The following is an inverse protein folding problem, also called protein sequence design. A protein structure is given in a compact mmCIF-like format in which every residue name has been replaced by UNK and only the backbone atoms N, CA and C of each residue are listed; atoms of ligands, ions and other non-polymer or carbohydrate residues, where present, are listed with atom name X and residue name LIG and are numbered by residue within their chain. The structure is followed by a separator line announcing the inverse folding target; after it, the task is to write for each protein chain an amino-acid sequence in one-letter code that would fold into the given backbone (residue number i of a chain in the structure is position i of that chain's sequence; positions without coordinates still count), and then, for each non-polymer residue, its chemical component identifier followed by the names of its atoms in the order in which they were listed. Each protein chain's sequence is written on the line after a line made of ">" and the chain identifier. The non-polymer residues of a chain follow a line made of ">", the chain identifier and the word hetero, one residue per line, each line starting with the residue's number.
data_IF_972210879981
#
_entry.id   IF_972210879981
#
_cell.length_a   1.000
_cell.length_b   1.000
_cell.length_c   1.000
_cell.angle_alpha   90.00
_cell.angle_beta   90.00
_cell.angle_gamma   90.00
#
_symmetry.space_group_name_H-M   'P 1'
#
loop_
_entity.id
_entity.type
_entity.pdbx_description
1 polymer ?
#
# COMPACT_ATOMS: atom_id res chain seq x y z
N UNK A 1 -11.20 -2.03 -21.23
CA UNK A 1 -11.69 -1.57 -19.87
C UNK A 1 -10.70 -1.79 -19.17
N UNK A 2 -9.92 -0.70 -18.22
CA UNK A 2 -8.72 -1.07 -17.15
C UNK A 2 -9.77 -2.19 -15.89
N UNK A 3 -8.75 -3.01 -15.88
CA UNK A 3 -9.00 -3.67 -14.33
C UNK A 3 -8.74 -3.65 -13.02
N UNK A 4 -9.33 -3.87 -12.26
CA UNK A 4 -8.78 -3.75 -10.87
C UNK A 4 -7.13 -4.63 -10.39
N UNK A 5 -6.18 -4.09 -9.92
CA UNK A 5 -5.18 -5.00 -9.57
C UNK A 5 -5.47 -5.39 -8.29
N UNK A 6 -5.06 -7.14 -8.69
CA UNK A 6 -5.17 -8.40 -7.94
C UNK A 6 -4.42 -8.02 -6.84
N UNK A 7 -3.47 -7.53 -6.72
CA UNK A 7 -2.33 -7.58 -5.50
C UNK A 7 -3.18 -6.34 -4.68
N UNK A 8 -3.30 -5.16 -5.10
CA UNK A 8 -3.72 -3.73 -4.11
C UNK A 8 -5.17 -3.84 -3.98
N UNK A 9 -5.94 -4.95 -4.58
CA UNK A 9 -7.39 -5.19 -4.24
C UNK A 9 -7.70 -5.52 -2.58
N UNK A 10 -6.88 -6.60 -2.37
CA UNK A 10 -6.96 -7.05 -0.65
C UNK A 10 -6.91 -5.91 0.39
N UNK A 11 -7.94 -6.00 1.37
CA UNK A 11 -8.56 -4.18 1.83
C UNK A 11 -7.29 -4.19 2.90
N UNK A 12 -6.50 -5.32 2.99
CA UNK A 12 -4.82 -4.69 3.83
C UNK A 12 -4.13 -4.23 3.39
N UNK A 13 -3.73 -4.59 2.34
CA UNK A 13 -2.64 -4.17 0.89
C UNK A 13 -2.82 -2.69 0.20
N UNK A 14 -4.51 -3.06 0.00
CA UNK A 14 -5.43 -1.52 -0.33
C UNK A 14 -5.10 -0.10 0.97
N UNK A 15 -5.11 -0.26 1.94
CA UNK A 15 -4.92 0.37 3.51
C UNK A 15 -3.71 1.10 3.05
N UNK A 16 -2.46 -0.22 3.30
CA UNK A 16 -1.25 -0.17 3.48
C UNK A 16 -0.10 1.05 1.93
N UNK A 17 -1.20 0.80 1.12
CA UNK A 17 -0.76 1.55 -0.22
C UNK A 17 -1.35 2.73 0.00
N UNK A 18 -2.94 2.83 0.49
CA UNK A 18 -3.42 4.35 0.58
C UNK A 18 -2.44 4.61 1.25
N UNK A 19 -1.99 4.69 2.51
CA UNK A 19 -1.35 5.23 3.46
C UNK A 19 0.47 5.54 3.23
N UNK A 20 1.04 4.85 2.22
CA UNK A 20 2.16 4.94 1.89
C UNK A 20 2.00 6.24 0.65
N UNK A 21 1.16 6.42 -0.46
CA UNK A 21 0.95 7.84 -1.17
C UNK A 21 0.32 8.14 -0.77
N UNK A 22 -0.16 8.27 0.13
CA UNK A 22 -0.40 9.37 0.72
C UNK A 22 0.88 10.77 1.31
N UNK A 23 1.71 9.91 1.49
CA UNK A 23 3.11 10.42 1.56
C UNK A 23 3.77 11.17 0.15
N UNK A 24 4.71 12.14 0.43
CA UNK A 24 5.56 12.58 -0.27
C UNK A 24 6.08 11.18 -1.10
N UNK A 25 7.13 11.61 -2.75
CA UNK A 25 7.64 10.98 -2.54
C UNK A 25 9.11 10.39 -2.14
N UNK A 26 9.75 9.33 -2.41
CA UNK A 26 10.62 8.26 -1.52
C UNK A 26 10.98 8.35 -0.07
N UNK A 27 9.34 9.03 0.31
CA UNK A 27 9.12 9.20 2.05
C UNK A 27 8.61 7.33 2.40
N UNK A 28 8.72 7.18 3.48
CA UNK A 28 8.23 5.95 3.51
C UNK A 28 7.48 6.12 5.33
N UNK A 29 6.96 4.97 5.40
CA UNK A 29 6.02 4.89 7.03
C UNK A 29 6.89 3.72 7.97
N UNK A 30 7.20 3.55 8.72
CA UNK A 30 7.90 2.51 10.23
C UNK A 30 6.34 1.31 9.92
N UNK A 31 7.26 0.32 10.48
CA UNK A 31 6.15 -0.62 10.79
C UNK A 31 5.17 -0.46 11.60
N UNK A 32 5.70 0.10 12.83
CA UNK A 32 4.73 0.38 14.02
C UNK A 32 3.83 1.61 13.68
N UNK A 33 4.10 2.29 13.03
CA UNK A 33 3.04 3.28 12.22
C UNK A 33 2.53 2.81 11.63
N UNK A 34 2.77 2.04 10.32
CA UNK A 34 1.58 1.58 9.46
C UNK A 34 0.84 0.63 10.16
N UNK A 35 1.17 -0.22 11.17
CA UNK A 35 0.09 -1.09 12.28
C UNK A 35 -0.63 -0.27 12.94
N UNK A 36 -0.19 0.91 13.48
CA UNK A 36 -1.23 1.96 14.21
C UNK A 36 -2.65 2.13 13.06
N UNK A 37 -1.84 2.37 11.54
CA UNK A 37 -2.79 3.19 10.95
C UNK A 37 -3.65 2.30 9.97
N UNK A 38 -3.33 0.65 10.02
CA UNK A 38 -4.37 0.04 9.33
C UNK A 38 -4.95 -0.83 10.45
N UNK A 39 -4.55 -0.96 11.29
CA UNK A 39 -5.57 -1.70 12.57
C UNK A 39 -4.54 -3.15 12.36
N UNK A 40 -3.86 -3.58 11.70
CA UNK A 40 -3.59 -5.29 11.59
C UNK A 40 -2.61 -5.55 12.81
N UNK A 41 -2.50 -6.63 12.55
CA UNK A 41 -1.31 -7.89 13.49
C UNK A 41 -0.03 -7.60 12.92
N UNK A 42 0.63 -7.86 13.85
CA UNK A 42 1.87 -8.20 13.26
C UNK A 42 2.50 -8.93 11.73
N UNK A 43 1.78 -10.19 12.20
CA UNK A 43 1.95 -10.84 11.36
C UNK A 43 1.12 -10.51 10.17
N UNK A 44 -0.17 -10.54 9.91
CA UNK A 44 -1.02 -10.28 8.89
C UNK A 44 -0.04 -9.07 8.08
N UNK A 45 0.57 -7.80 8.91
CA UNK A 45 0.84 -6.66 8.06
C UNK A 45 2.25 -7.23 7.54
N UNK A 46 3.13 -7.86 8.22
CA UNK A 46 4.26 -8.58 7.18
C UNK A 46 4.19 -9.25 6.43
N UNK A 47 3.24 -10.48 6.64
CA UNK A 47 2.80 -11.05 5.16
C UNK A 47 2.32 -10.51 3.79
N UNK A 48 1.44 -9.40 4.49
CA UNK A 48 0.96 -8.38 3.10
C UNK A 48 1.84 -7.32 2.77
N UNK A 49 3.36 -6.46 3.65
CA UNK A 49 4.12 -6.07 3.36
C UNK A 49 5.10 -7.18 2.29
N UNK A 50 5.10 -7.97 2.76
CA UNK A 50 6.39 -8.48 1.74
C UNK A 50 5.38 -9.64 0.52
N UNK A 51 4.14 -9.75 0.14
CA UNK A 51 3.39 -10.01 -0.94
C UNK A 51 3.88 -8.35 -1.61
N UNK A 52 4.09 -7.27 -1.21
CA UNK A 52 3.95 -5.88 -1.76
C UNK A 52 5.08 -5.58 -2.38
N UNK A 53 6.03 -5.80 -1.94
CA UNK A 53 7.53 -6.08 -2.27
C UNK A 53 7.77 -7.03 -3.18
N UNK A 54 7.20 -8.42 -3.03
CA UNK A 54 7.14 -8.95 -4.35
C UNK A 54 6.93 -8.69 -5.73
N UNK A 55 5.71 -7.65 -5.57
CA UNK A 55 4.96 -7.22 -6.59
C UNK A 55 6.28 -6.23 -6.89
N UNK A 56 7.03 -5.64 -6.17
CA UNK A 56 7.55 -4.63 -6.67
C UNK A 56 6.75 -3.08 -6.50
N UNK A 57 6.05 -2.92 -5.85
CA UNK A 57 4.83 -2.09 -5.39
C UNK A 57 5.62 -1.16 -4.07
N UNK A 58 6.54 -1.85 -2.97
CA UNK A 58 6.78 -1.35 -2.12
C UNK A 58 8.29 -2.04 -1.57
N UNK A 59 9.33 -0.96 -1.14
CA UNK A 59 10.47 -1.25 -0.97
C UNK A 59 10.81 -1.39 0.71
N UNK A 60 11.33 -2.28 1.16
CA UNK A 60 11.65 -2.46 2.42
C UNK A 60 13.21 -2.23 2.81
N UNK A 61 13.16 -1.44 4.18
CA UNK A 61 14.65 -0.91 4.47
C UNK A 61 14.58 -1.68 5.83
N UNK A 62 15.71 -2.33 6.13
CA UNK A 62 15.48 -2.42 7.68
C UNK A 62 17.13 -1.74 8.53
N UNK A 63 16.78 -0.99 9.61
CA UNK A 63 18.13 -0.08 9.89
C UNK A 63 18.71 -0.06 11.35
N UNK A 64 19.29 0.33 11.83
CA UNK A 64 18.95 0.87 13.36
C UNK A 64 19.02 2.07 13.65
N UNK A 65 18.16 2.13 14.61
CA UNK A 65 17.81 3.75 15.26
C UNK A 65 18.36 3.67 16.46
N UNK A 66 19.21 3.56 16.75
CA UNK A 66 20.50 3.71 17.92
C UNK A 66 21.16 1.97 18.17
N UNK A 67 20.57 1.39 18.98
CA UNK A 67 20.03 0.26 19.34
C UNK A 67 18.66 -0.75 19.35
N UNK A 68 18.33 -0.25 18.38
CA UNK A 68 16.56 -1.00 17.97
C UNK A 68 16.28 -0.80 16.62
N UNK A 69 15.97 -2.01 16.39
CA UNK A 69 15.65 -2.36 14.67
C UNK A 69 15.09 -1.48 14.43
N UNK A 70 14.50 -1.01 13.18
CA UNK A 70 13.52 -0.06 12.49
C UNK A 70 13.39 -0.67 11.01
N UNK A 71 12.01 -1.09 10.64
CA UNK A 71 11.55 -1.43 9.39
C UNK A 71 10.77 -0.10 8.73
N UNK A 72 11.16 -0.12 7.77
CA UNK A 72 10.85 1.33 7.13
C UNK A 72 10.43 0.60 5.81
N UNK A 73 8.75 1.26 5.38
CA UNK A 73 7.90 0.47 4.62
C UNK A 73 8.14 1.70 3.06
N UNK A 74 8.30 2.10 1.79
CA UNK A 74 8.26 3.11 1.32
C UNK A 74 7.25 2.71 -0.21
N UNK A 75 6.84 3.44 -0.68
CA UNK A 75 5.70 2.92 -2.11
C UNK A 75 6.67 3.40 -2.84
N UNK A 76 7.07 2.30 -4.21
CA UNK A 76 7.60 2.70 -5.51
C UNK A 76 7.08 3.29 -6.39
N UNK A 77 7.94 4.07 -7.00
CA UNK A 77 7.10 4.64 -8.49
C UNK A 77 5.77 3.41 -9.12
N UNK A 78 6.76 1.96 -9.17
CA UNK A 78 5.55 1.42 -9.90
C UNK A 78 4.10 1.02 -9.28
N UNK A 79 4.60 1.05 -7.88
CA UNK A 79 3.67 0.92 -6.70
C UNK A 79 2.69 2.34 -6.77
N UNK A 80 3.22 3.42 -6.75
CA UNK A 80 2.34 4.67 -7.09
C UNK A 80 1.61 4.87 -8.06
N UNK A 81 1.93 4.29 -9.23
CA UNK A 81 1.44 4.06 -10.63
C UNK A 81 0.38 3.21 -10.75
N UNK A 82 0.36 2.26 -9.98
CA UNK A 82 -0.26 1.01 -9.93
C UNK A 82 -1.48 1.34 -8.59
N UNK A 83 -0.99 1.79 -7.78
CA UNK A 83 -2.21 2.78 -6.67
C UNK A 83 -3.10 3.28 -7.38
N UNK A 84 -2.66 4.17 -8.27
CA UNK A 84 -3.41 5.83 -8.92
C UNK A 84 -4.08 4.69 -9.97
N UNK A 85 -3.55 4.13 -10.46
CA UNK A 85 -4.66 3.04 -11.60
C UNK A 85 -5.97 1.88 -10.90
N UNK A 86 -5.62 1.87 -10.11
CA UNK A 86 -6.58 1.42 -8.94
C UNK A 86 -7.71 1.78 -8.47
N UNK A 87 -7.48 2.99 -8.06
CA UNK A 87 -8.25 4.20 -7.52
C UNK A 87 -9.06 4.46 -8.40
N UNK A 88 -8.24 5.07 -9.93
CA UNK A 88 -8.99 5.20 -11.04
C UNK A 88 -10.48 4.37 -11.72
N UNK A 89 -9.80 3.19 -11.24
CA UNK A 89 -10.78 2.07 -11.93
C UNK A 89 -12.17 1.93 -11.23
N UNK A 90 -11.92 1.97 -9.62
CA UNK A 90 -13.13 1.92 -8.42
C UNK A 90 -13.75 3.31 -9.21
N UNK A 91 -13.06 4.38 -9.09
CA UNK A 91 -13.90 5.33 -9.58
C UNK A 91 -15.03 5.37 -10.78
N UNK A 92 -14.19 4.81 -11.77
CA UNK A 92 -15.15 4.24 -13.22
C UNK A 92 -16.06 3.30 -12.42
N UNK A 93 -15.85 2.29 -11.90
CA UNK A 93 -16.85 0.97 -11.25
C UNK A 93 -17.83 2.09 -10.11
N UNK A 94 -17.56 2.65 -9.47
CA UNK A 94 -18.80 3.54 -8.68
C UNK A 94 -19.08 4.23 -9.67
N UNK A 95 -18.88 5.08 -10.59
CA UNK A 95 -19.74 6.29 -11.46
C UNK A 95 -20.18 5.43 -12.46
N UNK A 96 -20.16 4.06 -12.90
CA UNK A 96 -21.07 3.38 -13.28
C UNK A 96 -22.43 3.20 -12.88
N UNK A 97 -21.64 2.69 -11.84
CA UNK A 97 -23.31 2.07 -11.41
C UNK A 97 -23.95 3.45 -10.30
N UNK A 98 -23.44 4.40 -10.63
CA UNK A 98 -24.54 5.63 -9.99
C UNK A 98 -25.32 6.54 -11.45
N UNK A 99 -24.74 5.68 -12.52
CA UNK A 99 -25.36 6.31 -13.77
C UNK A 99 -26.25 5.49 -14.35
N UNK A 100 -26.46 3.81 -13.67
CA UNK A 100 -27.15 2.98 -14.17
C UNK A 100 -28.72 3.15 -12.83
N UNK A 101 -28.36 3.51 -11.72
CA UNK A 101 -29.67 4.20 -10.93
C UNK A 101 -30.38 5.33 -11.62
#
# INVERSE_FOLDING_TARGET
>A
MAELDEIIHQPLRLRIMAALTALPDAQGLDFTRLKKLTGATDGNLGAHIETLSKAGYVAVEKAFVGKKPQTTVTATAAGRGAFARHVATLQEIIAASARDN
#
